data_IF_006563268042
#
_entry.id   IF_006563268042
#
_cell.length_a   1.000
_cell.length_b   1.000
_cell.length_c   1.000
_cell.angle_alpha   90.00
_cell.angle_beta   90.00
_cell.angle_gamma   90.00
#
_symmetry.space_group_name_H-M   'P 1'
#
loop_
_entity.id
_entity.type
_entity.pdbx_description
1 polymer ?
#
# COMPACT_ATOMS: atom_id res chain seq x y z
N UNK A 1 -3.97 -12.14 -7.12
CA UNK A 1 -2.93 -11.57 -7.22
C UNK A 1 -2.62 -10.64 -8.79
N UNK A 2 -2.85 -11.24 -9.78
CA UNK A 2 -2.73 -10.45 -10.91
C UNK A 2 -2.99 -8.92 -10.76
N UNK A 3 -4.40 -8.74 -10.37
CA UNK A 3 -5.15 -7.35 -10.29
C UNK A 3 -3.46 -6.83 -9.47
N UNK A 4 -3.17 -6.95 -8.30
CA UNK A 4 -2.23 -6.34 -7.28
C UNK A 4 -1.01 -5.95 -7.77
N UNK A 5 -0.24 -6.97 -8.87
CA UNK A 5 0.82 -6.99 -9.35
C UNK A 5 0.34 -5.60 -10.23
N UNK A 6 -0.59 -5.75 -11.04
CA UNK A 6 -0.50 -4.24 -12.19
C UNK A 6 -0.24 -3.12 -11.29
N UNK A 7 -1.35 -3.47 -10.10
CA UNK A 7 -1.70 -1.99 -9.32
C UNK A 7 -0.23 -1.63 -8.86
N UNK A 8 1.01 -2.61 -8.34
CA UNK A 8 1.89 -1.94 -7.74
C UNK A 8 3.11 -1.97 -8.55
N UNK A 9 3.29 -2.44 -9.58
CA UNK A 9 3.62 -2.51 -10.99
C UNK A 9 3.52 -0.97 -11.73
N UNK A 10 2.47 -0.07 -11.62
CA UNK A 10 1.84 1.08 -12.29
C UNK A 10 2.70 2.10 -11.52
N UNK A 11 2.89 1.85 -9.72
CA UNK A 11 3.66 2.99 -9.11
C UNK A 11 5.24 3.10 -9.33
N UNK A 12 5.37 3.89 -8.81
CA UNK A 12 6.73 4.28 -8.91
C UNK A 12 7.65 4.12 -7.70
N UNK A 13 6.84 3.80 -6.45
CA UNK A 13 7.13 3.08 -5.57
C UNK A 13 6.26 2.73 -4.38
N UNK A 14 6.95 2.15 -3.35
CA UNK A 14 5.60 1.40 -2.73
C UNK A 14 6.53 2.07 -0.95
N UNK A 15 4.68 2.54 -0.38
CA UNK A 15 5.47 3.37 1.05
C UNK A 15 5.17 2.28 1.86
N UNK A 16 5.69 2.50 2.90
CA UNK A 16 5.64 1.13 3.95
C UNK A 16 5.59 2.03 5.26
N UNK A 17 4.60 1.37 6.39
CA UNK A 17 5.14 1.57 7.68
C UNK A 17 6.12 0.31 8.33
N UNK A 18 7.03 0.35 9.22
CA UNK A 18 8.22 -0.65 9.61
C UNK A 18 7.30 -2.11 9.52
N UNK A 19 6.28 -2.09 10.74
CA UNK A 19 5.36 -3.56 10.62
C UNK A 19 4.82 -4.19 9.37
N UNK A 20 4.37 -3.19 8.19
CA UNK A 20 4.37 -3.51 6.82
C UNK A 20 5.22 -4.19 6.34
N UNK A 21 6.51 -2.97 5.96
CA UNK A 21 7.48 -3.80 5.58
C UNK A 21 8.66 -5.10 5.41
N UNK A 22 8.30 -5.42 7.13
CA UNK A 22 9.13 -5.99 7.41
C UNK A 22 8.13 -7.30 7.37
N UNK A 23 7.08 -7.72 7.54
CA UNK A 23 6.31 -8.34 6.75
C UNK A 23 6.36 -8.71 5.39
N UNK A 24 6.29 -7.70 4.41
CA UNK A 24 6.45 -7.94 2.88
C UNK A 24 8.21 -8.65 2.87
N UNK A 25 8.48 -8.02 3.14
CA UNK A 25 10.31 -8.49 3.17
C UNK A 25 10.19 -9.74 3.69
N UNK A 26 9.67 -10.26 4.68
CA UNK A 26 9.87 -11.58 5.00
C UNK A 26 9.13 -12.93 3.86
N UNK A 27 8.15 -12.34 3.70
CA UNK A 27 7.18 -12.95 2.86
C UNK A 27 7.70 -12.61 1.21
N UNK A 28 8.10 -12.06 0.78
CA UNK A 28 8.41 -11.35 -0.88
C UNK A 28 9.78 -11.23 -1.07
N UNK A 29 10.72 -11.19 -0.45
CA UNK A 29 11.77 -10.33 -0.66
C UNK A 29 12.48 -11.80 -1.38
N UNK A 30 13.10 -11.72 -2.34
CA UNK A 30 13.78 -13.17 -3.04
C UNK A 30 15.24 -13.25 -1.78
N UNK A 31 15.29 -14.70 -2.17
CA UNK A 31 15.96 -15.36 -0.82
C UNK A 31 17.95 -15.05 -1.47
N UNK A 32 18.73 -15.10 -0.33
CA UNK A 32 19.76 -14.71 -1.42
C UNK A 32 20.41 -16.12 -2.57
N UNK A 33 19.78 -17.35 -2.24
CA UNK A 33 19.85 -18.54 -3.08
C UNK A 33 19.85 -18.49 -4.74
N UNK A 34 18.41 -16.85 -4.87
CA UNK A 34 18.18 -16.60 -5.86
C UNK A 34 17.14 -17.67 -6.34
N UNK A 35 16.54 -18.58 -5.65
CA UNK A 35 15.94 -19.25 -6.08
C UNK A 35 14.17 -19.24 -5.21
N UNK A 36 13.34 -18.90 -5.53
CA UNK A 36 11.99 -19.02 -4.85
C UNK A 36 11.79 -20.29 -4.13
N UNK A 37 10.63 -19.88 -2.97
CA UNK A 37 10.47 -21.12 -2.10
C UNK A 37 9.63 -21.97 -2.85
N UNK A 38 9.27 -23.14 -2.98
CA UNK A 38 8.61 -24.17 -3.40
C UNK A 38 6.95 -24.19 -3.48
N UNK A 39 6.89 -23.68 -2.58
CA UNK A 39 4.85 -23.29 -2.50
C UNK A 39 4.95 -22.08 -2.91
N UNK A 40 5.75 -20.78 -3.70
CA UNK A 40 5.76 -19.98 -4.98
C UNK A 40 5.33 -20.78 -6.15
N UNK A 41 4.05 -20.27 -6.38
CA UNK A 41 3.95 -20.48 -8.02
C UNK A 41 3.91 -19.85 -9.17
N UNK A 42 3.37 -19.93 -10.39
CA UNK A 42 2.73 -18.81 -11.45
C UNK A 42 2.12 -17.76 -11.07
N UNK A 43 1.23 -17.91 -10.12
CA UNK A 43 0.52 -16.40 -9.18
C UNK A 43 1.16 -15.71 -8.32
N UNK A 44 2.26 -16.57 -7.48
CA UNK A 44 3.17 -15.71 -6.31
C UNK A 44 4.25 -15.00 -6.81
N UNK A 45 5.30 -15.68 -7.88
CA UNK A 45 6.24 -15.15 -8.31
C UNK A 45 6.62 -14.29 -8.72
N UNK A 46 5.46 -13.48 -10.09
CA UNK A 46 5.28 -12.53 -10.62
C UNK A 46 4.93 -11.55 -9.50
N UNK A 47 3.90 -11.73 -8.19
CA UNK A 47 3.76 -10.62 -7.56
C UNK A 47 4.95 -9.90 -6.26
N UNK A 48 5.89 -11.71 -6.50
CA UNK A 48 7.03 -11.13 -5.54
C UNK A 48 7.94 -10.78 -6.17
N UNK A 49 8.58 -10.57 -7.28
CA UNK A 49 9.60 -10.29 -8.46
C UNK A 49 9.08 -8.55 -8.58
N UNK A 50 7.79 -8.06 -8.34
CA UNK A 50 7.50 -6.84 -8.51
C UNK A 50 7.35 -5.99 -7.41
N UNK A 51 7.43 -6.82 -6.31
CA UNK A 51 7.71 -6.28 -5.14
C UNK A 51 9.12 -6.03 -4.86
N UNK A 52 9.63 -6.94 -5.14
CA UNK A 52 11.51 -7.01 -4.83
C UNK A 52 12.05 -5.96 -5.81
N UNK A 53 11.87 -5.79 -6.93
CA UNK A 53 12.33 -4.60 -7.71
C UNK A 53 11.88 -3.23 -7.60
N UNK A 54 10.60 -3.05 -6.61
CA UNK A 54 9.70 -2.03 -7.05
C UNK A 54 10.85 -1.12 -5.48
N UNK A 55 11.14 0.24 -5.67
CA UNK A 55 11.58 0.87 -5.07
C UNK A 55 10.67 1.41 -3.78
N UNK A 56 11.01 1.13 -2.77
CA UNK A 56 10.43 1.24 -1.40
C UNK A 56 11.16 2.77 -0.44
N UNK A 57 9.77 3.09 0.06
CA UNK A 57 10.39 4.47 1.01
C UNK A 57 9.25 3.70 2.82
N UNK A 58 10.27 3.22 3.72
CA UNK A 58 9.73 3.47 4.85
C UNK A 58 9.80 4.10 6.25
N UNK A 59 8.49 4.22 6.30
CA UNK A 59 8.27 5.38 7.77
C UNK A 59 8.57 4.61 8.73
N UNK A 60 9.99 5.37 9.65
CA UNK A 60 9.67 4.75 11.10
C UNK A 60 10.55 5.50 11.83
N UNK A 61 10.95 5.71 12.88
CA UNK A 61 11.36 6.46 13.92
C UNK A 61 12.42 5.23 14.86
N UNK A 62 12.26 3.60 14.29
CA UNK A 62 12.71 2.92 15.31
C UNK A 62 14.29 1.90 14.64
N UNK A 63 13.59 1.99 13.03
CA UNK A 63 14.56 1.42 12.19
C UNK A 63 16.08 1.45 12.20
N UNK A 64 16.98 0.85 12.44
CA UNK A 64 18.08 1.45 11.82
C UNK A 64 18.65 1.64 10.84
N UNK A 65 18.38 0.99 10.01
CA UNK A 65 18.34 0.99 8.28
C UNK A 65 17.68 0.02 7.69
N UNK A 66 17.34 0.17 6.54
CA UNK A 66 16.67 -0.68 5.57
C UNK A 66 17.51 -0.79 4.04
N UNK A 67 17.35 -2.31 3.67
CA UNK A 67 18.36 -2.85 2.21
C UNK A 67 17.95 -3.45 1.35
N UNK A 68 16.44 -3.54 1.23
CA UNK A 68 15.29 -4.42 0.49
C UNK A 68 15.28 -3.39 -0.83
N UNK A 69 15.89 -2.80 -1.02
CA UNK A 69 15.70 -1.79 -2.12
C UNK A 69 14.77 -0.73 -1.84
N UNK A 70 15.48 -0.52 -0.43
CA UNK A 70 14.29 0.66 0.84
C UNK A 70 15.21 1.81 0.90
N UNK A 71 14.57 3.16 1.09
CA UNK A 71 15.18 4.43 1.81
C UNK A 71 14.16 4.34 3.08
N UNK A 72 14.61 4.59 4.40
CA UNK A 72 13.99 5.25 5.49
C UNK A 72 13.51 6.79 5.02
N UNK A 73 12.54 6.88 5.61
CA UNK A 73 11.76 8.18 5.57
C UNK A 73 11.34 8.68 7.52
N UNK A 74 12.27 9.45 7.70
CA UNK A 74 12.16 9.93 9.08
C UNK A 74 11.57 11.19 9.42
N UNK A 75 11.73 12.12 10.42
CA UNK A 75 11.14 13.56 10.72
C UNK A 75 9.73 13.68 10.61
N UNK A 76 9.17 14.62 10.40
CA UNK A 76 7.98 14.82 9.76
C UNK A 76 7.43 14.18 8.61
N UNK A 77 5.84 13.43 8.91
CA UNK A 77 5.50 12.84 7.88
C UNK A 77 4.78 13.32 6.78
N UNK A 78 4.22 14.19 7.48
CA UNK A 78 3.59 15.20 5.96
C UNK A 78 4.47 16.11 5.14
N UNK A 79 5.16 16.36 5.85
CA UNK A 79 6.51 17.35 4.88
C UNK A 79 6.96 15.76 4.17
N UNK A 80 7.22 15.17 4.72
CA UNK A 80 8.67 13.85 3.92
C UNK A 80 7.35 13.33 3.00
N UNK A 81 6.31 13.18 3.30
CA UNK A 81 5.40 12.20 1.75
C UNK A 81 4.74 13.53 0.81
N UNK A 82 4.57 14.50 1.47
CA UNK A 82 4.52 16.02 0.14
C UNK A 82 5.43 16.55 -0.63
N UNK A 83 7.35 15.74 0.17
CA UNK A 83 8.43 15.91 -0.55
C UNK A 83 7.93 14.87 -1.90
N UNK A 84 7.78 13.13 -1.49
CA UNK A 84 7.91 12.31 -2.20
C UNK A 84 6.86 12.47 -3.67
N UNK A 85 5.45 12.94 -3.04
CA UNK A 85 4.49 13.50 -3.95
C UNK A 85 4.81 14.60 -4.75
N UNK A 86 5.41 15.49 -4.86
CA UNK A 86 6.16 16.28 -5.92
C UNK A 86 7.37 15.79 -6.68
N UNK A 87 7.78 14.69 -6.70
CA UNK A 87 8.66 13.85 -7.70
C UNK A 87 7.55 13.76 -8.56
N UNK A 88 8.56 13.71 -10.20
CA UNK A 88 7.86 13.60 -11.07
C UNK A 88 7.25 11.96 -11.35
N UNK A 89 6.17 11.51 -11.47
CA UNK A 89 5.82 10.19 -11.78
C UNK A 89 4.66 9.51 -11.81
N UNK A 90 4.20 8.27 -11.31
CA UNK A 90 2.73 7.89 -11.55
C UNK A 90 2.12 7.74 -10.07
N UNK A 91 3.45 8.23 -8.90
CA UNK A 91 2.50 8.67 -7.41
C UNK A 91 3.04 7.03 -6.46
N UNK A 92 2.88 6.76 -5.58
CA UNK A 92 2.89 6.50 -4.32
C UNK A 92 1.96 5.10 -4.08
N UNK A 93 2.37 3.71 -4.36
CA UNK A 93 1.42 2.60 -3.37
C UNK A 93 1.79 2.80 -2.20
N UNK A 94 0.54 2.79 -0.86
CA UNK A 94 0.57 2.83 -0.04
C UNK A 94 -0.31 1.56 0.66
N UNK A 95 0.04 1.06 1.53
CA UNK A 95 -0.30 -0.30 2.04
C UNK A 95 -0.17 -0.72 4.02
N UNK A 96 -1.15 -1.22 4.01
CA UNK A 96 -1.09 -1.37 5.53
C UNK A 96 -2.26 -0.67 6.08
N UNK A 97 -2.02 -0.64 7.60
CA UNK A 97 -3.07 0.23 8.93
C UNK A 97 -3.03 1.75 9.41
N UNK A 98 -1.97 1.55 9.91
CA UNK A 98 -1.00 2.29 10.92
C UNK A 98 -0.78 4.09 9.75
N UNK A 99 -0.29 3.38 9.07
CA UNK A 99 0.46 4.81 8.18
C UNK A 99 -0.95 5.25 7.12
N UNK A 100 -1.50 4.66 6.63
CA UNK A 100 -3.01 5.11 5.80
C UNK A 100 -3.62 5.76 6.53
N UNK A 101 -4.03 5.00 7.63
CA UNK A 101 -4.65 6.07 9.09
C UNK A 101 -4.05 7.18 9.11
N UNK A 102 -2.85 7.58 9.28
CA UNK A 102 -1.97 8.53 9.73
C UNK A 102 -2.02 9.83 8.74
N UNK A 103 -2.07 9.06 7.49
CA UNK A 103 -2.07 9.71 5.86
C UNK A 103 -3.07 10.16 5.48
N UNK A 104 -4.44 9.57 6.19
CA UNK A 104 -5.61 10.03 5.87
C UNK A 104 -5.95 11.39 6.26
N UNK A 105 -5.76 11.39 7.98
CA UNK A 105 -5.69 12.45 8.73
C UNK A 105 -4.76 13.77 8.41
N UNK A 106 -3.93 13.42 7.76
CA UNK A 106 -3.45 14.68 7.09
C UNK A 106 -4.00 15.41 5.66
N UNK A 107 -4.75 14.19 4.96
CA UNK A 107 -5.26 14.69 3.79
C UNK A 107 -4.81 14.45 2.74
N UNK A 108 -3.25 13.66 3.08
CA UNK A 108 -2.53 13.18 2.20
C UNK A 108 -2.66 11.70 0.53
N UNK A 109 -3.84 11.34 0.70
CA UNK A 109 -3.96 10.13 0.39
C UNK A 109 -4.97 10.75 -1.22
N UNK A 110 -4.75 10.68 -2.34
CA UNK A 110 -5.06 10.71 -3.27
C UNK A 110 -6.66 9.73 -3.76
N UNK A 111 -6.11 8.63 -3.32
CA UNK A 111 -6.90 7.61 -4.02
C UNK A 111 -7.15 6.59 -2.84
N UNK A 112 -8.46 6.09 -2.60
CA UNK A 112 -8.79 4.89 -1.95
C UNK A 112 -9.08 4.01 -2.61
N UNK A 113 -8.27 2.57 -2.39
CA UNK A 113 -8.87 1.61 -2.47
C UNK A 113 -9.51 0.35 -1.73
N UNK A 114 -10.03 -0.40 -1.98
CA UNK A 114 -10.96 -1.33 -0.95
C UNK A 114 -11.42 -2.35 -1.81
N UNK A 115 -11.08 -3.52 -1.50
CA UNK A 115 -11.41 -5.05 -2.07
C UNK A 115 -12.30 -5.49 -0.73
N UNK A 116 -13.46 -5.59 -0.75
CA UNK A 116 -14.89 -5.95 -0.77
C UNK A 116 -14.87 -7.72 -1.16
N UNK A 117 -14.67 -8.61 0.48
CA UNK A 117 -15.00 -10.03 -0.15
C UNK A 117 -16.73 -10.76 0.22
N UNK A 118 -16.96 -11.45 -0.68
CA UNK A 118 -18.31 -11.85 -0.04
C UNK A 118 -18.10 -13.02 0.65
N UNK A 119 -17.99 -12.23 2.07
CA UNK A 119 -17.76 -13.16 3.33
C UNK A 119 -17.89 -12.12 4.56
N UNK A 120 -18.75 -13.00 5.32
CA UNK A 120 -19.22 -11.95 6.89
C UNK A 120 -18.41 -12.55 7.65
N UNK A 121 -17.33 -11.70 8.19
CA UNK A 121 -16.55 -11.94 9.15
C UNK A 121 -16.50 -11.98 10.43
N UNK A 122 -17.82 -11.30 10.76
CA UNK A 122 -18.48 -11.20 12.34
C UNK A 122 -17.91 -10.39 13.50
N UNK A 123 -16.30 -10.79 13.19
CA UNK A 123 -15.31 -9.33 14.34
C UNK A 123 -14.41 -9.47 13.33
N UNK A 124 -13.50 -8.35 13.59
CA UNK A 124 -11.95 -7.96 13.28
C UNK A 124 -11.48 -6.93 13.47
N UNK A 125 -10.41 -6.40 13.13
CA UNK A 125 -10.04 -5.10 12.87
C UNK A 125 -11.06 -4.14 11.61
N UNK A 126 -11.14 -2.70 12.40
CA UNK A 126 -11.94 -2.12 11.93
C UNK A 126 -10.79 -0.78 10.90
N UNK A 127 -10.88 -1.11 9.38
CA UNK A 127 -9.72 -0.18 8.84
C UNK A 127 -9.97 1.23 9.02
N UNK A 128 -9.12 2.03 9.11
CA UNK A 128 -9.47 3.15 9.46
C UNK A 128 -10.15 3.68 10.65
N UNK A 129 -10.37 3.06 11.69
CA UNK A 129 -10.67 3.49 12.88
C UNK A 129 -9.72 4.41 13.84
N UNK A 130 -10.15 5.23 13.99
CA UNK A 130 -9.72 6.29 14.79
C UNK A 130 -9.51 7.48 13.83
N UNK A 131 -9.70 7.44 12.30
CA UNK A 131 -9.96 8.52 11.72
C UNK A 131 -10.39 10.19 12.43
N UNK A 132 -10.45 10.86 12.62
CA UNK A 132 -10.45 12.24 13.22
C UNK A 132 -11.65 12.93 12.57
N UNK A 133 -11.76 13.28 11.48
CA UNK A 133 -12.65 13.97 10.70
C UNK A 133 -13.04 13.06 9.55
N UNK A 134 -14.31 13.11 9.26
CA UNK A 134 -14.94 12.32 8.30
C UNK A 134 -14.32 12.86 6.96
N UNK A 135 -14.19 11.65 5.71
CA UNK A 135 -13.95 12.50 4.92
C UNK A 135 -14.82 11.32 3.27
N UNK A 136 -15.31 12.44 3.11
CA UNK A 136 -15.99 12.03 1.88
C UNK A 136 -15.75 11.97 0.28
N UNK A 137 -15.94 10.63 0.01
CA UNK A 137 -15.51 9.67 -1.35
C UNK A 137 -16.27 9.92 -2.11
N UNK A 138 -15.69 9.91 -3.61
CA UNK A 138 -16.32 9.80 -4.95
C UNK A 138 -16.15 8.59 -5.50
N UNK A 139 -17.02 7.73 -5.57
CA UNK A 139 -16.42 6.19 -6.30
C UNK A 139 -16.29 6.74 -7.58
N UNK A 140 -14.80 6.15 -8.34
CA UNK A 140 -14.31 6.66 -9.29
C UNK A 140 -13.89 5.11 -10.43
N UNK A 141 -13.76 3.99 -9.42
CA UNK A 141 -13.50 2.78 -10.43
C UNK A 141 -13.82 1.66 -9.73
N UNK A 142 -14.64 0.78 -10.04
CA UNK A 142 -15.46 -0.50 -9.97
C UNK A 142 -14.86 -1.85 -10.55
N UNK A 143 -13.98 -2.89 -9.76
CA UNK A 143 -13.58 -4.19 -10.96
C UNK A 143 -14.35 -5.31 -9.75
N UNK A 144 -15.30 -5.90 -10.55
CA UNK A 144 -15.44 -7.46 -10.11
C UNK A 144 -14.73 -8.61 -10.39
N UNK A 145 -14.09 -9.29 -9.34
CA UNK A 145 -13.44 -10.62 -9.88
C UNK A 145 -14.26 -11.81 -9.78
N UNK A 146 -13.41 -12.63 -10.46
CA UNK A 146 -14.75 -14.12 -11.09
C UNK A 146 -14.84 -14.80 -9.38
N UNK A 147 -14.31 -14.29 -8.21
CA UNK A 147 -14.52 -14.97 -6.84
C UNK A 147 -15.95 -14.34 -6.18
N UNK A 148 -16.15 -12.99 -6.93
CA UNK A 148 -17.30 -12.32 -6.19
C UNK A 148 -16.76 -11.44 -5.54
N UNK A 149 -15.69 -10.83 -5.21
CA UNK A 149 -14.33 -9.89 -4.55
C UNK A 149 -15.08 -8.90 -5.32
N UNK A 150 -15.21 -7.53 -5.31
CA UNK A 150 -15.28 -6.32 -5.63
C UNK A 150 -14.53 -5.63 -4.73
N UNK A 151 -13.21 -4.63 -5.78
CA UNK A 151 -12.61 -3.44 -5.51
C UNK A 151 -13.27 -2.27 -5.62
N UNK A 152 -13.29 -1.83 -5.02
CA UNK A 152 -13.91 -0.04 -5.35
C UNK A 152 -12.79 0.76 -4.93
N UNK A 153 -12.74 1.55 -6.48
CA UNK A 153 -11.59 2.59 -6.51
C UNK A 153 -12.40 4.58 -6.17
N UNK A 154 -12.12 4.89 -4.70
CA UNK A 154 -12.53 6.01 -4.43
C UNK A 154 -11.68 7.41 -4.11
N UNK A 155 -11.68 8.60 -4.99
CA UNK A 155 -11.36 9.52 -4.09
C UNK A 155 -12.02 10.47 -3.47
N UNK A 156 -11.04 12.06 -2.69
CA UNK A 156 -11.85 12.38 -1.42
C UNK A 156 -12.38 13.12 -2.50
N UNK A 157 -13.80 13.17 -2.37
CA UNK A 157 -14.91 14.62 -2.93
C UNK A 157 -14.19 15.84 -2.09
N UNK A 158 -14.26 16.95 -3.52
CA UNK A 158 -14.02 18.18 -3.47
C UNK A 158 -14.75 18.48 -2.35
N UNK A 159 -14.19 19.83 -1.78
CA UNK A 159 -15.54 20.71 -0.60
C UNK A 159 -16.03 21.56 -2.12
N UNK A 160 -17.28 21.28 -2.06
CA UNK A 160 -18.35 22.24 -2.68
C UNK A 160 -17.99 23.21 -1.63
N UNK A 161 -17.83 24.44 -2.39
CA UNK A 161 -17.64 25.72 -1.97
C UNK A 161 -18.96 26.41 -1.75
#
# INVERSE_FOLDING_TARGET
MRYWTAAMGDADALLFGRVTYQMMESAWRKPATGAWPDWMGDREIPFAETIDRAKKYVVSSTLSGVDWNAELVRGDLGQAVERLKQEPGKGLWLGGVTLPLALADLGLIDEYEFVVQPILAGRGPTLLAGLRERIQLELVDRHEFGSGAVAHRFRPARATA
#
